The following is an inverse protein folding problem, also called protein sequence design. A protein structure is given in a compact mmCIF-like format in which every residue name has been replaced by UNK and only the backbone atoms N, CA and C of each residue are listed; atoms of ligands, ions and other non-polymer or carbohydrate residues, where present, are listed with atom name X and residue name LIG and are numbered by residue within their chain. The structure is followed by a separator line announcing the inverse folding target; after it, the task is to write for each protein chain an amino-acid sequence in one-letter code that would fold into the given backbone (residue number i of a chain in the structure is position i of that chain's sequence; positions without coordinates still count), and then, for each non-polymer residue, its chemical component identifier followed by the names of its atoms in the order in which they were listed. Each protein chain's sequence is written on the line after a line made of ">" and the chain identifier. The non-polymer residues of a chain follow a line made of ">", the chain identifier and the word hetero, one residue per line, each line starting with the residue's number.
data_IF_988691623572
#
_entry.id   IF_988691623572
#
_cell.length_a   1.000
_cell.length_b   1.000
_cell.length_c   1.000
_cell.angle_alpha   90.00
_cell.angle_beta   90.00
_cell.angle_gamma   90.00
#
_symmetry.space_group_name_H-M   'P 1'
#
loop_
_entity.id
_entity.type
_entity.pdbx_description
1 polymer ?
#
# COMPACT_ATOMS: atom_id res chain seq x y z
N UNK A 1 18.17 11.75 2.48
CA UNK A 1 17.54 12.28 4.04
C UNK A 1 18.15 10.82 4.38
N UNK A 2 19.17 10.59 5.61
CA UNK A 2 19.23 9.39 6.41
C UNK A 2 18.17 8.91 6.41
N UNK A 3 17.67 8.14 6.26
CA UNK A 3 16.58 6.96 7.09
C UNK A 3 17.20 6.24 8.69
N UNK A 4 16.09 7.07 9.52
CA UNK A 4 17.24 6.52 10.71
C UNK A 4 15.85 5.46 11.21
N UNK A 5 16.90 4.26 12.01
CA UNK A 5 16.04 3.08 12.34
C UNK A 5 15.75 3.68 13.61
N UNK A 6 14.62 3.43 14.53
CA UNK A 6 14.48 3.59 15.46
C UNK A 6 13.96 1.83 16.32
N UNK A 7 14.60 2.20 17.56
CA UNK A 7 14.18 0.84 18.51
C UNK A 7 12.50 1.05 18.88
N UNK A 8 12.17 -0.21 19.41
CA UNK A 8 10.83 -0.99 19.79
C UNK A 8 10.40 0.60 20.99
N UNK A 9 10.96 1.23 21.24
CA UNK A 9 10.25 2.18 22.99
C UNK A 9 10.18 3.49 21.76
N UNK A 10 10.96 3.66 20.83
CA UNK A 10 11.17 4.82 20.00
C UNK A 10 10.06 4.79 18.99
N UNK A 11 9.87 3.66 18.45
CA UNK A 11 8.65 3.35 17.14
C UNK A 11 7.45 3.12 18.41
N UNK A 12 7.22 2.48 19.62
CA UNK A 12 5.62 2.71 20.11
C UNK A 12 5.79 4.39 20.37
N UNK A 13 6.68 5.33 20.89
CA UNK A 13 6.19 6.68 21.11
C UNK A 13 5.98 7.42 19.78
N UNK A 14 6.33 6.80 18.57
CA UNK A 14 6.18 7.59 17.66
C UNK A 14 4.91 7.17 17.06
N UNK A 15 4.38 6.12 16.81
CA UNK A 15 2.82 5.38 16.75
C UNK A 15 1.97 5.84 17.58
N UNK A 16 1.96 5.80 18.75
CA UNK A 16 1.20 6.21 19.73
C UNK A 16 0.58 4.83 20.58
N UNK A 17 1.38 4.06 20.25
CA UNK A 17 0.86 2.52 20.75
C UNK A 17 1.41 2.02 22.40
N UNK A 18 1.55 1.26 23.07
CA UNK A 18 2.23 0.93 24.02
C UNK A 18 3.33 -0.16 22.86
N UNK A 19 4.39 -0.63 24.16
CA UNK A 19 5.67 -1.46 23.92
C UNK A 19 4.80 -2.74 23.38
N UNK A 20 4.32 -3.18 24.56
CA UNK A 20 3.67 -4.60 24.27
C UNK A 20 2.59 -4.98 22.58
N UNK A 21 1.76 -3.56 22.17
CA UNK A 21 1.33 -3.77 20.93
C UNK A 21 1.74 -4.21 19.77
N UNK A 22 3.52 -3.23 19.87
CA UNK A 22 4.23 -3.33 18.81
C UNK A 22 4.86 -4.76 18.89
N UNK A 23 5.18 -5.19 19.67
CA UNK A 23 5.13 -6.99 19.97
C UNK A 23 4.62 -8.14 19.99
N UNK A 24 3.39 -7.29 19.57
CA UNK A 24 1.95 -8.39 19.41
C UNK A 24 1.73 -8.08 17.80
N UNK A 25 2.32 -6.86 17.36
CA UNK A 25 2.16 -6.83 15.57
C UNK A 25 3.40 -7.56 15.52
N UNK A 26 4.67 -7.49 15.91
CA UNK A 26 5.82 -8.20 15.56
C UNK A 26 5.17 -9.69 15.06
N UNK A 27 4.69 -10.49 16.25
CA UNK A 27 4.47 -11.96 16.08
C UNK A 27 3.26 -12.17 15.50
N UNK A 28 2.01 -11.32 14.75
CA UNK A 28 1.37 -11.55 14.13
C UNK A 28 1.54 -10.87 12.77
N UNK A 29 2.47 -10.78 12.05
CA UNK A 29 3.31 -9.87 10.87
C UNK A 29 2.89 -8.48 10.63
N UNK A 30 1.93 -8.07 11.74
CA UNK A 30 1.48 -6.84 11.74
C UNK A 30 2.27 -5.52 11.54
N UNK A 31 3.22 -5.78 11.80
CA UNK A 31 4.58 -4.51 11.61
C UNK A 31 5.56 -5.69 12.10
N UNK A 32 6.42 -6.20 11.50
CA UNK A 32 7.67 -7.30 11.45
C UNK A 32 8.20 -6.55 11.76
N UNK A 33 9.36 -6.81 12.34
CA UNK A 33 10.98 -5.70 13.28
C UNK A 33 11.98 -6.34 12.58
N UNK A 34 12.50 -5.27 11.67
CA UNK A 34 13.70 -5.46 11.35
C UNK A 34 15.09 -6.04 12.82
N UNK A 35 15.81 -7.28 12.71
CA UNK A 35 16.99 -7.18 13.35
C UNK A 35 18.45 -7.09 13.20
N UNK A 36 18.59 -6.24 14.36
CA UNK A 36 20.08 -6.04 14.33
C UNK A 36 20.82 -7.14 14.51
N UNK A 37 22.18 -7.59 14.01
CA UNK A 37 23.13 -8.64 14.40
C UNK A 37 22.71 -9.25 15.93
N UNK A 38 22.72 -8.56 16.79
CA UNK A 38 22.70 -8.78 18.07
C UNK A 38 21.33 -8.80 18.70
N UNK A 39 20.41 -8.96 17.64
CA UNK A 39 19.12 -9.66 17.90
C UNK A 39 17.78 -8.39 18.23
N UNK A 40 18.32 -7.12 18.25
CA UNK A 40 17.48 -6.35 18.85
C UNK A 40 16.74 -6.10 17.81
N UNK A 41 15.22 -5.55 17.98
CA UNK A 41 14.16 -5.12 16.94
C UNK A 41 14.36 -3.61 17.14
N UNK A 42 14.19 -3.24 15.54
CA UNK A 42 14.35 -1.93 15.10
C UNK A 42 13.36 -1.46 13.85
N UNK A 43 12.86 -0.52 13.55
CA UNK A 43 12.12 -0.09 12.55
C UNK A 43 12.80 1.28 12.02
N UNK A 44 12.82 1.03 10.88
CA UNK A 44 12.86 2.20 9.89
C UNK A 44 12.04 3.14 9.54
N UNK A 45 12.36 3.99 10.01
CA UNK A 45 11.19 5.41 10.22
C UNK A 45 10.24 5.49 9.10
N UNK A 46 10.65 5.39 8.09
CA UNK A 46 10.21 5.26 6.73
C UNK A 46 8.98 4.36 6.55
N UNK A 47 9.21 3.06 7.52
CA UNK A 47 8.37 1.90 7.07
C UNK A 47 7.25 2.44 8.26
N UNK A 48 7.78 2.75 9.66
CA UNK A 48 6.85 3.75 10.48
C UNK A 48 6.09 5.04 9.83
N UNK A 49 6.30 5.36 9.17
CA UNK A 49 5.51 7.03 8.46
C UNK A 49 4.48 6.43 7.94
N UNK A 50 5.13 5.25 7.12
CA UNK A 50 3.97 4.78 5.78
C UNK A 50 2.96 4.19 6.87
N UNK A 51 3.38 3.34 7.85
CA UNK A 51 2.36 2.54 8.63
C UNK A 51 1.22 3.18 9.11
N UNK A 52 1.60 5.04 9.71
CA UNK A 52 0.69 5.95 10.33
C UNK A 52 -0.05 6.55 9.12
N UNK A 53 0.24 6.33 7.96
CA UNK A 53 -0.87 7.35 6.63
C UNK A 53 -2.53 6.08 6.76
N UNK A 54 -3.07 7.33 6.66
CA UNK A 54 -4.52 7.31 5.98
C UNK A 54 -4.31 6.68 4.62
N UNK A 55 -3.73 5.38 4.39
CA UNK A 55 -4.54 5.11 2.94
C UNK A 55 -5.61 5.52 2.61
N UNK A 56 -6.77 5.39 3.02
CA UNK A 56 -7.78 5.53 2.24
C UNK A 56 -8.03 7.66 2.51
N UNK A 57 -7.59 7.92 3.18
CA UNK A 57 -7.84 9.03 3.00
C UNK A 57 -7.38 10.10 2.12
N UNK A 58 -5.92 9.40 2.16
CA UNK A 58 -5.14 9.88 1.06
C UNK A 58 -5.52 9.54 -0.36
N UNK A 59 -5.83 8.15 -0.30
CA UNK A 59 -6.93 7.94 -1.99
C UNK A 59 -7.83 8.57 -2.25
N UNK A 60 -9.09 8.94 -1.26
CA UNK A 60 -10.12 9.87 -1.60
C UNK A 60 -9.62 11.46 -1.31
N UNK A 61 -8.73 11.75 -1.03
CA UNK A 61 -8.21 13.18 -1.45
C UNK A 61 -7.42 13.12 -2.59
N UNK A 62 -6.83 11.97 -3.21
CA UNK A 62 -6.72 12.32 -4.88
C UNK A 62 -7.40 12.26 -5.29
N UNK A 63 -8.98 11.44 -5.45
CA UNK A 63 -9.97 11.14 -6.22
C UNK A 63 -10.95 12.02 -6.27
N UNK A 64 -10.84 13.17 -4.91
CA UNK A 64 -12.02 14.10 -5.19
C UNK A 64 -11.26 15.25 -5.04
N UNK A 65 -9.86 15.39 -4.70
CA UNK A 65 -9.30 16.97 -4.69
C UNK A 65 -8.88 17.45 -6.44
N UNK A 66 -8.06 18.37 -5.88
CA UNK A 66 -7.40 18.42 -7.09
C UNK A 66 -6.72 18.20 -8.07
N UNK A 67 -6.89 18.21 -9.03
CA UNK A 67 -5.49 17.01 -9.86
C UNK A 67 -3.85 17.37 -9.64
N UNK A 68 -3.49 16.39 -9.00
CA UNK A 68 -2.78 16.09 -8.38
C UNK A 68 -1.55 15.15 -8.49
N UNK A 69 -0.72 14.27 -8.98
CA UNK A 69 -0.06 13.20 -8.84
C UNK A 69 0.25 12.63 -7.94
N UNK A 70 -0.21 11.46 -7.50
CA UNK A 70 -0.06 10.76 -5.78
C UNK A 70 1.70 10.29 -5.76
N UNK A 71 2.04 9.78 -4.42
CA UNK A 71 3.14 9.88 -4.52
C UNK A 71 3.45 8.39 -4.75
N UNK A 72 5.03 8.14 -5.83
CA UNK A 72 5.32 6.99 -6.36
C UNK A 72 4.79 5.86 -5.51
N UNK A 73 4.84 5.70 -4.27
CA UNK A 73 4.51 4.73 -3.17
C UNK A 73 2.76 3.96 -3.61
N UNK A 74 2.00 4.99 -4.54
CA UNK A 74 0.82 4.75 -4.09
C UNK A 74 -0.30 4.74 -5.70
N UNK A 75 1.25 4.85 -7.12
CA UNK A 75 0.61 5.35 -7.78
C UNK A 75 1.43 4.04 -9.13
N UNK A 76 0.58 4.31 -9.74
CA UNK A 76 0.88 3.57 -11.27
C UNK A 76 0.17 4.15 -12.18
N UNK A 77 1.49 4.95 -13.25
CA UNK A 77 0.96 5.46 -14.07
C UNK A 77 0.79 4.98 -15.23
N UNK A 78 0.97 3.63 -15.39
CA UNK A 78 1.52 2.36 -16.34
C UNK A 78 0.08 1.37 -15.98
N UNK A 79 -0.38 0.40 -17.06
CA UNK A 79 -0.33 -0.41 -16.86
C UNK A 79 0.27 -1.73 -16.31
N UNK A 80 1.56 -1.85 -17.15
CA UNK A 80 2.73 -2.23 -17.03
C UNK A 80 3.11 -2.29 -15.72
N UNK A 81 3.61 -0.86 -15.01
CA UNK A 81 3.58 -1.13 -13.22
C UNK A 81 2.76 -1.80 -12.84
N UNK A 82 1.38 -1.80 -13.12
CA UNK A 82 0.24 -2.28 -12.35
C UNK A 82 0.40 -3.35 -12.22
N UNK A 83 0.59 -4.49 -13.32
CA UNK A 83 0.77 -5.81 -13.46
C UNK A 83 2.00 -5.99 -12.51
N UNK A 84 3.01 -5.62 -13.08
CA UNK A 84 4.61 -5.71 -12.34
C UNK A 84 3.96 -5.42 -10.60
N UNK A 85 3.23 -4.22 -10.02
CA UNK A 85 2.84 -5.08 -8.76
C UNK A 85 1.83 -5.50 -7.97
N UNK A 86 1.12 -6.27 -8.79
CA UNK A 86 -0.21 -7.03 -8.84
C UNK A 86 0.60 -8.68 -8.33
N UNK A 87 1.89 -8.88 -9.59
CA UNK A 87 2.29 -10.09 -9.57
C UNK A 87 3.47 -9.92 -8.37
N UNK A 88 4.03 -8.93 -7.57
CA UNK A 88 4.51 -8.65 -5.97
C UNK A 88 3.42 -8.69 -5.31
N UNK A 89 1.89 -8.79 -5.03
CA UNK A 89 1.18 -8.82 -4.55
C UNK A 89 0.46 -10.03 -3.88
N UNK A 90 0.73 -10.67 -5.46
CA UNK A 90 0.75 -12.10 -5.33
C UNK A 90 1.43 -12.78 -4.74
N UNK A 91 2.52 -12.99 -4.81
CA UNK A 91 3.88 -13.58 -4.21
C UNK A 91 3.79 -13.01 -2.72
N UNK A 92 3.44 -12.30 -2.08
CA UNK A 92 3.51 -12.38 -1.25
C UNK A 92 2.25 -12.42 -0.44
N UNK A 93 0.81 -12.71 -1.03
CA UNK A 93 -0.07 -13.06 -0.11
C UNK A 93 0.28 -14.50 -0.14
N UNK A 94 0.49 -15.44 -1.02
CA UNK A 94 1.11 -16.83 -1.24
C UNK A 94 1.47 -17.05 0.06
N UNK A 95 2.38 -16.54 0.74
CA UNK A 95 3.42 -16.55 1.63
C UNK A 95 2.99 -16.65 3.12
N UNK A 96 1.55 -15.88 3.12
CA UNK A 96 0.62 -15.81 4.26
C UNK A 96 -0.25 -17.22 4.42
N UNK A 97 -0.24 -17.92 5.63
CA UNK A 97 -0.93 -19.28 5.35
C UNK A 97 -2.12 -19.16 5.61
N UNK A 98 -2.37 -18.23 6.30
CA UNK A 98 -4.10 -18.06 6.53
C UNK A 98 -4.61 -17.40 5.24
N UNK A 99 -4.18 -16.83 4.03
CA UNK A 99 -4.77 -15.95 2.93
C UNK A 99 -4.29 -17.13 1.66
N UNK A 100 -4.01 -18.64 2.01
CA UNK A 100 -3.58 -19.74 0.59
C UNK A 100 -4.51 -19.79 -0.14
N UNK A 101 -5.91 -19.96 0.70
CA UNK A 101 -7.17 -20.58 -0.23
C UNK A 101 -7.57 -19.31 -1.08
N UNK A 102 -8.01 -17.82 -0.66
CA UNK A 102 -8.34 -16.75 -1.11
C UNK A 102 -7.25 -16.16 -1.68
N UNK A 103 -6.16 -15.75 -1.33
CA UNK A 103 -5.01 -15.16 -2.19
C UNK A 103 -5.59 -15.14 -3.76
N UNK A 104 -6.18 -16.33 -4.67
CA UNK A 104 -5.98 -16.52 -5.98
C UNK A 104 -7.26 -15.26 -6.08
N UNK A 105 -8.52 -15.42 -5.71
CA UNK A 105 -9.69 -14.81 -5.77
C UNK A 105 -9.06 -13.17 -5.13
N UNK A 106 -8.62 -12.88 -4.48
CA UNK A 106 -7.72 -11.37 -4.28
C UNK A 106 -7.11 -10.75 -5.20
N UNK A 107 -6.89 -11.83 -5.51
CA UNK A 107 -5.25 -11.39 -7.31
C UNK A 107 -6.36 -10.94 -8.42
N UNK A 108 -7.17 -11.93 -8.21
CA UNK A 108 -8.20 -11.93 -9.63
C UNK A 108 -8.89 -10.73 -9.68
N UNK A 109 -10.16 -10.48 -8.63
CA UNK A 109 -10.76 -9.55 -8.54
C UNK A 109 -9.89 -7.85 -8.43
N UNK A 110 -8.52 -7.91 -7.92
CA UNK A 110 -7.63 -6.61 -7.94
C UNK A 110 -6.97 -6.27 -9.18
N UNK A 111 -6.91 -7.24 -9.94
CA UNK A 111 -6.34 -7.60 -11.35
C UNK A 111 -7.22 -7.30 -12.43
N UNK A 112 -8.73 -7.73 -12.42
CA UNK A 112 -10.06 -7.26 -13.24
C UNK A 112 -10.29 -5.83 -12.82
N UNK A 113 -10.35 -5.27 -11.86
CA UNK A 113 -10.89 -3.96 -11.48
C UNK A 113 -9.36 -2.96 -12.32
N UNK A 114 -8.17 -3.11 -11.87
CA UNK A 114 -7.07 -2.61 -12.23
C UNK A 114 -6.94 -2.68 -13.74
N UNK A 115 -7.26 -3.49 -14.20
CA UNK A 115 -6.82 -4.08 -15.70
C UNK A 115 -7.55 -3.06 -16.85
N UNK A 116 -9.41 -2.85 -15.94
CA UNK A 116 -10.38 -2.21 -16.57
C UNK A 116 -10.11 -0.50 -16.28
N UNK A 117 -9.67 -0.20 -15.49
CA UNK A 117 -8.65 1.11 -15.37
C UNK A 117 -8.46 1.52 -16.38
N UNK A 118 -7.81 0.86 -17.45
CA UNK A 118 -6.71 1.10 -17.83
C UNK A 118 -7.22 0.95 -19.63
N UNK A 119 -8.12 -0.05 -19.09
CA UNK A 119 -8.69 -0.76 -20.86
C UNK A 119 -9.42 0.40 -21.08
N UNK A 120 -10.28 0.74 -20.36
CA UNK A 120 -11.06 1.29 -20.79
C UNK A 120 -11.80 3.02 -20.74
N UNK A 121 -10.45 3.41 -20.04
CA UNK A 121 -9.80 5.15 -20.36
C UNK A 121 -8.90 5.38 -21.51
N UNK A 122 -8.60 4.14 -22.39
CA UNK A 122 -7.53 4.93 -23.37
C UNK A 122 -7.61 5.33 -24.19
N UNK A 123 -7.27 7.19 -23.38
CA UNK A 123 -7.27 8.19 -24.37
C UNK A 123 -8.46 8.96 -23.68
N UNK A 124 -9.27 8.80 -22.68
CA UNK A 124 -10.18 9.15 -22.08
C UNK A 124 -9.95 9.41 -20.55
N UNK A 125 -8.46 10.28 -20.20
CA UNK A 125 -8.34 10.45 -18.99
C UNK A 125 -8.86 11.48 -18.59
N UNK A 126 -10.07 11.94 -17.27
CA UNK A 126 -10.23 13.29 -16.67
C UNK A 126 -9.50 14.19 -16.76
N UNK A 127 -8.46 13.87 -16.66
CA UNK A 127 -6.97 14.55 -15.49
C UNK A 127 -5.98 14.03 -15.67
N UNK A 128 -4.90 13.20 -14.54
CA UNK A 128 -4.10 12.50 -14.47
C UNK A 128 -4.30 11.25 -14.60
N UNK A 129 -3.73 10.70 -15.88
CA UNK A 129 -3.96 8.75 -16.11
C UNK A 129 -3.41 8.43 -14.95
N UNK A 130 -3.44 7.42 -14.71
CA UNK A 130 -3.53 5.90 -13.89
C UNK A 130 -4.24 5.43 -12.92
N UNK A 131 -3.87 4.81 -11.82
CA UNK A 131 -4.41 4.71 -10.60
C UNK A 131 -3.77 4.64 -9.37
N UNK A 132 -4.71 4.86 -8.28
CA UNK A 132 -3.62 4.39 -6.83
C UNK A 132 -3.64 3.14 -6.67
N UNK A 133 -2.56 2.27 -6.61
CA UNK A 133 -2.37 1.37 -6.07
C UNK A 133 -0.90 1.22 -5.51
N UNK A 134 -1.08 0.53 -4.62
CA UNK A 134 0.19 0.82 -3.19
C UNK A 134 1.12 -0.36 -4.08
N UNK A 135 2.41 -0.12 -3.89
CA UNK A 135 3.69 -0.85 -3.65
C UNK A 135 3.26 -1.70 -2.56
N UNK A 136 3.43 -3.33 -3.11
CA UNK A 136 3.68 -3.85 -1.71
C UNK A 136 5.11 -4.28 -1.38
N UNK A 137 5.04 -4.12 -0.46
CA UNK A 137 7.00 -4.18 0.50
C UNK A 137 6.84 -5.22 1.90
N UNK A 138 7.40 -6.47 1.28
CA UNK A 138 7.66 -7.09 2.67
C UNK A 138 8.13 -6.48 4.00
N UNK A 139 8.27 -5.27 4.07
CA UNK A 139 8.18 -5.11 5.21
C UNK A 139 7.22 -3.99 5.77
N UNK A 140 6.37 -3.44 5.01
CA UNK A 140 5.30 -2.96 5.05
C UNK A 140 3.64 -3.96 4.99
N UNK A 141 3.39 -4.49 5.94
CA UNK A 141 2.20 -5.70 5.99
C UNK A 141 1.30 -4.97 6.09
N UNK A 142 0.82 -3.98 5.18
CA UNK A 142 -0.54 -3.17 5.30
C UNK A 142 -1.23 -3.70 3.57
N UNK A 143 -1.57 -4.75 4.10
CA UNK A 143 -2.91 -5.11 2.90
C UNK A 143 -3.93 -4.01 3.19
N UNK A 144 -3.90 -3.13 2.71
CA UNK A 144 -4.95 -2.28 2.21
C UNK A 144 -4.43 -1.33 0.79
N UNK A 145 -4.76 -2.75 0.00
CA UNK A 145 -5.31 -2.92 -1.36
C UNK A 145 -6.36 -2.13 -1.76
N UNK A 146 -6.08 -0.68 -2.22
CA UNK A 146 -7.57 -0.11 -2.99
C UNK A 146 -6.98 0.59 -4.38
N UNK A 147 -8.41 0.03 -5.28
CA UNK A 147 -7.84 0.68 -6.39
C UNK A 147 -8.76 1.40 -6.94
N UNK A 148 -8.25 2.65 -6.82
CA UNK A 148 -8.67 3.58 -7.14
C UNK A 148 -8.84 4.61 -8.71
N UNK A 149 -9.77 4.68 -9.27
CA UNK A 149 -9.30 5.59 -10.90
C UNK A 149 -10.18 6.90 -10.82
N UNK A 150 -9.65 7.68 -11.41
CA UNK A 150 -10.67 9.05 -11.46
C UNK A 150 -11.79 8.87 -12.58
N UNK A 151 -11.97 7.75 -13.24
CA UNK A 151 -13.20 7.38 -13.92
C UNK A 151 -14.88 8.04 -13.02
N UNK A 152 -14.59 8.18 -11.95
CA UNK A 152 -15.40 8.58 -11.36
C UNK A 152 -16.09 9.91 -11.52
N UNK A 153 -14.91 11.16 -11.64
CA UNK A 153 -14.92 12.29 -12.26
C UNK A 153 -16.09 12.25 -13.23
N UNK A 154 -16.03 11.64 -14.29
CA UNK A 154 -16.76 11.16 -15.42
C UNK A 154 -18.05 11.13 -15.44
N UNK A 155 -18.68 11.00 -14.24
CA UNK A 155 -20.28 9.91 -13.80
C UNK A 155 -20.85 11.52 -13.48
N UNK A 156 -20.46 12.92 -12.98
CA UNK A 156 -21.24 13.97 -12.27
C UNK A 156 -20.75 15.33 -13.00
N UNK A 157 -20.54 14.90 -14.41
CA UNK A 157 -20.57 16.07 -15.45
C UNK A 157 -21.33 16.32 -16.89
N UNK A 158 -22.61 15.59 -16.74
CA UNK A 158 -23.88 15.87 -17.54
C UNK A 158 -25.01 16.45 -16.80
#
# INVERSE_FOLDING_TARGET
>A
MADKDLNISEAAKYLGFSIDTLRRWDKSGKLPAKRSEGGHRYYPQTDLELFKRDIFALATEWMLGAPKEPEDAFYCPTSSEFKGRLSKLQSALEKLPDLREYFPLIVATVGEIGNNSFDHNFGNWPDISGIFFTKFEPSCPFFRTYVYTNSFKTINRF
#
